data_IF_548071725902
#
_entry.id   IF_548071725902
#
_cell.length_a   1.000
_cell.length_b   1.000
_cell.length_c   1.000
_cell.angle_alpha   90.00
_cell.angle_beta   90.00
_cell.angle_gamma   90.00
#
_symmetry.space_group_name_H-M   'P 1'
#
loop_
_entity.id
_entity.type
_entity.pdbx_description
1 polymer ?
#
# COMPACT_ATOMS: atom_id res chain seq x y z
N UNK A 1 -2.00 -18.28 4.44
CA UNK A 1 -1.37 -16.94 4.47
C UNK A 1 -0.69 -15.86 3.61
N UNK A 2 0.02 -16.61 2.62
CA UNK A 2 0.44 -16.08 1.37
C UNK A 2 -0.63 -15.38 0.62
N UNK A 3 -1.78 -16.55 0.10
CA UNK A 3 -2.93 -15.78 -0.56
C UNK A 3 -3.36 -14.93 -0.01
N UNK A 4 -3.89 -14.27 0.94
CA UNK A 4 -4.00 -13.54 1.66
C UNK A 4 -3.40 -12.10 1.51
N UNK A 5 -1.55 -12.30 1.94
CA UNK A 5 -1.14 -10.96 1.77
C UNK A 5 -1.26 -10.56 0.01
N UNK A 6 -1.04 -11.83 -0.70
CA UNK A 6 -0.98 -11.05 -1.77
C UNK A 6 -2.50 -10.30 -2.51
N UNK A 7 -3.50 -11.04 -2.05
CA UNK A 7 -4.96 -9.93 -2.13
C UNK A 7 -4.82 -8.80 -0.96
N UNK A 8 -3.97 -8.42 0.00
CA UNK A 8 -3.95 -6.84 0.48
C UNK A 8 -2.93 -6.21 -0.75
N UNK A 9 -1.80 -6.75 -0.86
CA UNK A 9 -1.24 -6.26 -2.28
C UNK A 9 -1.81 -5.68 -3.02
N UNK A 10 -2.69 -6.42 -3.83
CA UNK A 10 -3.13 -6.43 -5.16
C UNK A 10 -4.24 -4.85 -4.78
N UNK A 11 -5.05 -5.22 -3.93
CA UNK A 11 -5.94 -4.08 -3.51
C UNK A 11 -5.28 -2.62 -2.89
N UNK A 12 -3.65 -2.99 -2.34
CA UNK A 12 -3.25 -1.22 -2.57
C UNK A 12 -2.33 -1.03 -3.62
N UNK A 13 -2.42 -2.05 -4.76
CA UNK A 13 -2.05 -1.58 -5.55
C UNK A 13 -2.95 -0.79 -6.54
N UNK A 14 -3.87 -1.82 -7.08
CA UNK A 14 -5.57 -0.84 -7.74
C UNK A 14 -5.36 0.23 -7.00
N UNK A 15 -5.38 0.54 -5.67
CA UNK A 15 -5.69 1.92 -5.15
C UNK A 15 -4.33 3.05 -5.66
N UNK A 16 -3.53 2.38 -5.62
CA UNK A 16 -2.42 3.53 -6.33
C UNK A 16 -2.41 3.60 -7.98
N UNK A 17 -3.03 2.39 -8.51
CA UNK A 17 -3.26 2.51 -10.15
C UNK A 17 -3.47 3.78 -10.66
N UNK A 18 -3.21 4.63 -11.35
CA UNK A 18 -3.77 5.81 -11.95
C UNK A 18 -3.09 6.94 -11.10
N UNK A 19 -2.36 6.58 -10.15
CA UNK A 19 -2.42 8.00 -9.27
C UNK A 19 -1.34 8.30 -9.04
N UNK A 20 -0.65 9.80 -8.54
CA UNK A 20 0.39 10.04 -8.58
C UNK A 20 1.25 9.24 -6.91
N UNK A 21 0.76 10.16 -6.08
CA UNK A 21 1.04 9.65 -4.97
C UNK A 21 -0.27 9.39 -3.87
N UNK A 22 -0.39 8.30 -2.85
CA UNK A 22 -1.34 8.39 -1.94
C UNK A 22 -0.41 8.46 -0.47
N UNK A 23 -1.70 8.65 0.73
CA UNK A 23 -0.77 8.64 2.17
C UNK A 23 -1.45 7.02 2.74
N UNK A 24 -0.78 6.80 3.76
CA UNK A 24 -1.38 5.87 4.35
C UNK A 24 -2.80 5.91 4.16
N UNK A 25 -3.18 6.90 4.77
CA UNK A 25 -4.96 7.26 5.09
C UNK A 25 -5.43 6.71 4.02
N UNK A 26 -4.74 7.47 3.07
CA UNK A 26 -6.10 7.52 1.56
C UNK A 26 -5.90 6.37 1.16
N UNK A 27 -4.85 5.13 1.17
CA UNK A 27 -5.28 4.05 0.88
C UNK A 27 -5.64 3.10 1.51
N UNK A 28 -5.82 3.42 3.24
CA UNK A 28 -6.57 2.54 3.68
C UNK A 28 -7.90 2.90 3.71
N UNK A 29 -8.09 4.12 3.60
CA UNK A 29 -9.59 4.60 3.36
C UNK A 29 -10.33 4.32 1.71
N UNK A 30 -9.08 3.71 0.56
CA UNK A 30 -9.41 3.55 -0.45
C UNK A 30 -10.06 1.90 -0.22
N UNK A 31 -9.19 1.01 0.10
CA UNK A 31 -9.14 -0.80 0.18
C UNK A 31 -9.86 -0.95 1.69
N UNK A 32 -10.33 0.09 2.38
CA UNK A 32 -10.63 -0.20 3.78
C UNK A 32 -9.88 -1.15 4.39
N UNK A 33 -8.63 -1.58 3.98
CA UNK A 33 -7.74 -2.50 5.15
C UNK A 33 -7.70 -1.80 6.35
N UNK A 34 -7.68 -2.73 7.19
CA UNK A 34 -7.33 -2.50 8.30
C UNK A 34 -5.85 -2.47 8.60
N UNK A 35 -5.31 -1.75 9.94
CA UNK A 35 -3.42 -1.68 10.14
C UNK A 35 -2.99 -2.50 9.40
N UNK A 36 -3.20 -3.57 10.48
CA UNK A 36 -2.32 -5.34 10.04
C UNK A 36 -2.01 -5.65 8.44
N UNK A 37 -3.53 -5.63 7.88
CA UNK A 37 -3.67 -6.17 6.63
C UNK A 37 -2.66 -4.91 5.97
N UNK A 38 -2.88 -3.63 6.31
CA UNK A 38 -2.62 -2.69 5.18
C UNK A 38 -0.89 -3.10 5.46
N UNK A 39 -0.67 -3.32 6.55
CA UNK A 39 0.83 -3.68 6.58
C UNK A 39 1.63 -4.67 5.96
N UNK A 40 0.81 -5.78 5.78
CA UNK A 40 0.93 -7.07 4.99
C UNK A 40 1.39 -6.75 4.05
N UNK A 41 0.14 -6.67 3.09
CA UNK A 41 0.14 -6.02 1.65
C UNK A 41 1.44 -4.95 1.46
N UNK A 42 1.36 -4.18 2.54
CA UNK A 42 2.51 -2.85 2.02
C UNK A 42 3.89 -3.76 1.90
N UNK A 43 4.04 -4.40 2.85
CA UNK A 43 5.74 -5.08 3.10
C UNK A 43 5.64 -6.18 1.96
N UNK A 44 4.60 -7.00 1.63
CA UNK A 44 4.95 -7.31 -0.15
C UNK A 44 5.17 -6.60 -1.27
N UNK A 45 4.33 -5.50 -1.22
CA UNK A 45 4.98 -4.91 -2.30
C UNK A 45 6.11 -3.64 -2.20
N UNK A 46 7.07 -3.59 -1.01
CA UNK A 46 8.16 -3.39 -0.87
C UNK A 46 8.86 -4.17 -1.65
N UNK A 47 8.72 -5.39 -1.04
CA UNK A 47 9.80 -6.64 -1.12
C UNK A 47 9.94 -7.32 -2.46
N UNK A 48 8.63 -6.69 -3.06
CA UNK A 48 8.56 -6.90 -5.17
C UNK A 48 9.03 -6.36 -5.40
N UNK A 49 9.39 -5.23 -4.93
CA UNK A 49 10.16 -3.45 -5.39
C UNK A 49 8.83 -2.86 -6.62
N UNK A 50 7.45 -2.54 -6.22
CA UNK A 50 6.51 -2.96 -6.77
C UNK A 50 6.36 -1.49 -6.40
N UNK A 51 6.78 -0.70 -5.28
CA UNK A 51 6.28 0.52 -5.03
C UNK A 51 7.89 1.49 -4.51
N UNK A 52 7.18 2.58 -4.09
CA UNK A 52 8.16 3.70 -3.64
C UNK A 52 7.82 4.42 -2.40
N UNK A 53 8.32 4.69 -1.39
CA UNK A 53 7.81 5.21 0.12
C UNK A 53 8.83 6.42 -0.29
N UNK A 54 8.11 7.16 0.36
CA UNK A 54 8.27 8.68 0.78
C UNK A 54 8.24 9.13 2.12
N UNK A 55 8.87 9.40 3.14
CA UNK A 55 8.84 10.12 4.16
C UNK A 55 8.30 11.20 4.74
N UNK A 56 7.19 11.24 5.03
CA UNK A 56 6.52 12.69 5.58
C UNK A 56 6.21 12.78 6.81
N UNK A 57 6.20 13.95 7.22
CA UNK A 57 6.37 14.52 8.92
C UNK A 57 5.10 13.96 9.79
N UNK A 58 3.95 13.38 8.87
CA UNK A 58 2.70 12.90 9.67
C UNK A 58 2.82 11.71 9.08
N UNK A 59 3.20 11.59 7.81
CA UNK A 59 2.74 10.05 7.64
C UNK A 59 3.27 9.73 6.33
N UNK A 60 3.56 8.81 6.22
CA UNK A 60 4.54 8.25 4.66
C UNK A 60 3.36 8.30 3.64
N UNK A 61 3.69 8.70 1.64
CA UNK A 61 3.25 8.45 0.81
C UNK A 61 3.97 7.41 -0.05
N UNK A 62 2.92 6.83 -1.07
CA UNK A 62 3.45 5.49 -1.75
C UNK A 62 2.82 6.08 -2.62
N UNK A 63 3.50 4.99 -3.78
CA UNK A 63 3.63 5.24 -5.54
C UNK A 63 4.28 3.87 -6.14
N UNK A 64 3.09 4.06 -7.47
CA UNK A 64 3.98 2.60 -8.07
C UNK A 64 5.22 3.14 -8.65
N UNK A 65 6.14 2.33 -8.83
CA UNK A 65 7.24 2.43 -9.26
C UNK A 65 6.76 2.75 -11.17
#
# INVERSE_FOLDING_TARGET
MNEMVGEYAGLIWRALEGKNTLSQKEIKKATKLKDKEFYLGLGWLLREDKINVTEGEEENYYALK
#
